data_IF_833463537969
#
_entry.id   IF_833463537969
#
_cell.length_a   1.000
_cell.length_b   1.000
_cell.length_c   1.000
_cell.angle_alpha   90.00
_cell.angle_beta   90.00
_cell.angle_gamma   90.00
#
_symmetry.space_group_name_H-M   'P 1'
#
loop_
_entity.id
_entity.type
_entity.pdbx_description
1 polymer ?
#
# COMPACT_ATOMS: atom_id res chain seq x y z
N UNK A 1 -54.68 -48.43 -23.54
CA UNK A 1 -54.79 -48.70 -24.59
C UNK A 1 -55.62 -47.22 -25.48
N UNK A 2 -54.68 -47.07 -26.48
CA UNK A 2 -54.84 -46.23 -27.71
C UNK A 2 -55.24 -45.36 -28.03
N UNK A 3 -55.04 -44.40 -28.22
CA UNK A 3 -53.80 -43.58 -29.34
C UNK A 3 -55.36 -42.81 -30.28
N UNK A 4 -54.44 -41.37 -30.78
CA UNK A 4 -54.94 -41.14 -32.18
C UNK A 4 -56.43 -40.26 -32.22
N UNK A 5 -56.14 -38.64 -32.33
CA UNK A 5 -56.60 -38.48 -33.75
C UNK A 5 -57.56 -38.16 -34.25
N UNK A 6 -57.59 -37.17 -34.64
CA UNK A 6 -57.41 -35.54 -34.92
C UNK A 6 -59.12 -34.34 -35.28
N UNK A 7 -58.76 -33.56 -35.50
CA UNK A 7 -59.43 -32.51 -36.85
C UNK A 7 -61.14 -32.04 -35.82
N UNK A 8 -60.75 -30.67 -35.16
CA UNK A 8 -61.39 -29.94 -34.79
C UNK A 8 -60.79 -28.02 -35.34
N UNK A 9 -60.63 -28.02 -36.21
CA UNK A 9 -60.79 -26.51 -36.99
C UNK A 9 -61.62 -25.83 -35.97
N UNK A 10 -60.96 -24.66 -35.30
CA UNK A 10 -62.06 -23.05 -35.08
C UNK A 10 -61.59 -22.01 -36.05
N UNK A 11 -62.28 -21.69 -36.80
CA UNK A 11 -63.10 -20.78 -36.95
C UNK A 11 -62.36 -19.27 -37.82
N UNK A 12 -62.80 -19.28 -38.68
CA UNK A 12 -62.57 -17.45 -39.33
C UNK A 12 -62.36 -16.64 -38.21
N UNK A 13 -61.08 -16.00 -38.58
CA UNK A 13 -60.46 -14.82 -37.77
C UNK A 13 -60.57 -14.05 -38.58
N UNK A 14 -61.69 -13.01 -39.44
CA UNK A 14 -62.19 -11.97 -39.75
C UNK A 14 -60.33 -11.48 -39.66
N UNK A 15 -59.97 -11.67 -41.08
CA UNK A 15 -59.23 -10.45 -41.74
C UNK A 15 -59.67 -8.84 -41.32
N UNK A 16 -59.44 -8.72 -40.42
CA UNK A 16 -59.00 -7.04 -40.57
C UNK A 16 -57.94 -6.27 -41.47
N UNK A 17 -59.15 -5.83 -42.76
CA UNK A 17 -57.86 -5.50 -43.28
C UNK A 17 -56.76 -4.36 -42.68
N UNK A 18 -55.38 -4.52 -42.02
CA UNK A 18 -54.99 -3.75 -41.63
C UNK A 18 -54.25 -2.48 -42.73
N UNK A 19 -54.99 -1.68 -42.87
CA UNK A 19 -54.89 -0.14 -43.54
C UNK A 19 -53.20 0.21 -43.12
N UNK A 20 -52.34 -0.28 -44.27
CA UNK A 20 -50.87 -0.40 -43.77
C UNK A 20 -50.72 1.25 -44.24
N UNK A 21 -50.30 1.65 -42.69
CA UNK A 21 -50.24 3.18 -42.47
C UNK A 21 -48.94 3.14 -43.51
N UNK A 22 -49.33 4.93 -44.35
CA UNK A 22 -48.54 5.04 -45.11
C UNK A 22 -47.33 5.14 -44.75
N UNK A 23 -46.38 4.48 -45.47
CA UNK A 23 -44.82 4.53 -45.13
C UNK A 23 -44.03 5.96 -45.11
N UNK A 24 -43.57 6.03 -44.02
CA UNK A 24 -42.82 7.59 -44.10
C UNK A 24 -41.90 8.54 -45.15
N UNK A 25 -42.14 7.31 -46.16
CA UNK A 25 -40.86 7.61 -47.33
C UNK A 25 -41.70 6.86 -48.45
N UNK A 26 -41.87 7.59 -49.74
CA UNK A 26 -42.18 7.06 -50.98
C UNK A 26 -40.93 5.76 -51.50
N UNK A 27 -41.88 4.71 -52.23
CA UNK A 27 -41.09 3.53 -52.86
C UNK A 27 -39.82 3.81 -53.59
N UNK A 28 -39.93 5.36 -54.12
CA UNK A 28 -38.96 5.40 -55.28
C UNK A 28 -37.46 6.15 -54.23
N UNK A 29 -38.29 6.86 -53.27
CA UNK A 29 -37.13 7.30 -52.36
C UNK A 29 -36.30 6.54 -51.72
N UNK A 30 -37.14 5.13 -50.47
CA UNK A 30 -36.77 3.78 -50.49
C UNK A 30 -35.54 3.36 -51.49
N UNK A 31 -35.79 3.06 -52.57
CA UNK A 31 -34.75 2.28 -53.99
C UNK A 31 -33.56 3.09 -54.08
N UNK A 32 -33.84 4.31 -54.26
CA UNK A 32 -32.90 5.04 -54.04
C UNK A 32 -31.71 5.56 -53.40
N UNK A 33 -31.77 5.45 -51.75
CA UNK A 33 -31.20 5.29 -50.84
C UNK A 33 -30.70 3.70 -50.47
N UNK A 34 -31.43 2.48 -50.81
CA UNK A 34 -30.45 1.45 -51.36
C UNK A 34 -29.52 1.16 -52.30
N UNK A 35 -29.68 2.37 -53.50
CA UNK A 35 -28.94 2.11 -54.47
C UNK A 35 -27.69 3.58 -53.67
N UNK A 36 -28.06 4.54 -52.63
CA UNK A 36 -26.85 5.05 -51.93
C UNK A 36 -26.96 5.12 -50.69
N UNK A 37 -26.53 4.26 -49.78
CA UNK A 37 -27.03 3.96 -48.20
C UNK A 37 -25.84 4.76 -47.24
N UNK A 38 -26.76 5.03 -46.33
CA UNK A 38 -25.99 6.01 -44.94
C UNK A 38 -24.60 4.93 -44.91
N UNK A 39 -23.07 5.79 -45.04
CA UNK A 39 -22.36 4.84 -44.34
C UNK A 39 -21.87 5.68 -43.35
N UNK A 40 -20.95 4.86 -42.73
CA UNK A 40 -19.94 5.50 -41.44
C UNK A 40 -18.68 6.06 -42.17
N UNK A 41 -18.19 7.26 -41.94
CA UNK A 41 -17.08 7.77 -42.41
C UNK A 41 -15.71 6.71 -42.00
N UNK A 42 -15.51 5.58 -43.30
CA UNK A 42 -14.36 4.61 -42.77
C UNK A 42 -13.55 4.32 -44.03
N UNK A 43 -12.41 4.30 -43.82
CA UNK A 43 -11.37 4.42 -44.94
C UNK A 43 -11.79 4.22 -46.70
N UNK A 44 -11.80 5.18 -47.09
CA UNK A 44 -12.09 5.39 -48.47
C UNK A 44 -13.49 5.42 -49.14
N UNK A 45 -14.54 4.75 -48.29
CA UNK A 45 -15.57 4.67 -49.40
C UNK A 45 -16.45 6.41 -48.91
N UNK A 46 -16.74 6.99 -50.05
CA UNK A 46 -17.70 8.37 -50.28
C UNK A 46 -18.94 7.93 -50.13
N UNK A 47 -19.54 8.09 -48.59
CA UNK A 47 -21.25 8.61 -48.48
C UNK A 47 -21.69 9.25 -49.25
N UNK A 48 -22.75 9.52 -49.22
CA UNK A 48 -23.92 10.22 -49.95
C UNK A 48 -23.51 11.89 -49.63
N UNK A 49 -23.86 12.44 -50.52
CA UNK A 49 -23.49 14.23 -50.27
C UNK A 49 -23.69 14.92 -48.99
N UNK A 50 -23.15 15.87 -48.61
CA UNK A 50 -23.37 16.20 -47.55
C UNK A 50 -24.76 16.83 -47.14
N UNK A 51 -25.54 17.54 -48.16
CA UNK A 51 -27.02 17.82 -48.15
C UNK A 51 -27.72 17.04 -48.41
N UNK A 52 -27.30 15.85 -49.07
CA UNK A 52 -28.73 14.17 -49.09
C UNK A 52 -28.52 14.02 -47.22
N UNK A 53 -27.07 13.83 -46.79
CA UNK A 53 -26.89 13.51 -45.45
C UNK A 53 -27.82 14.23 -44.87
N UNK A 54 -27.81 15.28 -44.30
CA UNK A 54 -28.56 16.95 -43.67
C UNK A 54 -30.50 16.43 -44.12
N UNK A 55 -30.69 16.32 -45.60
CA UNK A 55 -31.75 15.89 -45.34
C UNK A 55 -32.44 14.69 -44.89
N UNK A 56 -31.86 13.36 -44.52
CA UNK A 56 -32.03 12.32 -44.23
C UNK A 56 -32.05 12.15 -42.93
N UNK A 57 -30.79 13.19 -42.15
CA UNK A 57 -30.86 13.37 -40.63
C UNK A 57 -32.66 14.14 -40.26
N UNK A 58 -32.84 15.37 -41.14
CA UNK A 58 -34.08 15.52 -40.92
C UNK A 58 -35.67 14.97 -40.92
N UNK A 59 -35.57 14.40 -42.19
CA UNK A 59 -36.68 13.42 -42.15
C UNK A 59 -36.64 12.57 -40.88
N UNK A 60 -35.33 11.63 -40.66
CA UNK A 60 -35.36 10.81 -39.33
C UNK A 60 -35.93 11.59 -38.03
N UNK A 61 -35.57 13.03 -38.24
CA UNK A 61 -35.88 13.42 -36.66
C UNK A 61 -37.39 14.14 -36.80
N UNK A 62 -37.93 13.90 -37.76
CA UNK A 62 -39.49 14.55 -37.98
C UNK A 62 -40.37 13.08 -37.76
N UNK A 63 -39.80 12.37 -38.10
CA UNK A 63 -40.31 11.02 -38.35
C UNK A 63 -40.46 10.41 -36.56
N UNK A 64 -39.22 10.78 -36.01
CA UNK A 64 -39.47 10.55 -34.17
C UNK A 64 -40.07 11.50 -33.53
N UNK A 65 -40.22 12.76 -34.32
CA UNK A 65 -41.26 13.65 -33.27
C UNK A 65 -42.57 13.20 -33.37
N UNK A 66 -43.17 12.62 -34.71
CA UNK A 66 -44.58 11.87 -34.97
C UNK A 66 -44.07 10.66 -34.38
N UNK A 67 -43.82 9.61 -33.93
CA UNK A 67 -43.77 8.51 -33.64
C UNK A 67 -43.98 8.82 -31.75
N UNK A 68 -42.69 9.65 -30.85
CA UNK A 68 -42.80 9.53 -30.04
C UNK A 68 -43.68 10.38 -29.27
N UNK A 69 -44.48 11.75 -29.94
CA UNK A 69 -45.22 12.62 -29.58
C UNK A 69 -44.82 14.03 -28.67
N UNK A 70 -43.71 14.24 -30.02
CA UNK A 70 -43.40 15.63 -29.48
C UNK A 70 -44.15 16.76 -29.83
N UNK A 71 -44.17 17.69 -28.97
CA UNK A 71 -44.97 19.00 -28.77
C UNK A 71 -44.15 19.85 -29.63
N UNK A 72 -45.63 21.08 -29.93
CA UNK A 72 -44.68 22.24 -30.60
C UNK A 72 -43.52 22.83 -30.33
N UNK A 73 -43.43 23.01 -28.55
CA UNK A 73 -42.12 23.48 -27.53
C UNK A 73 -41.60 22.43 -27.37
N UNK A 74 -41.80 21.27 -27.25
CA UNK A 74 -41.05 20.42 -26.61
C UNK A 74 -40.44 19.03 -27.59
N UNK A 75 -39.20 18.99 -27.71
CA UNK A 75 -38.56 17.54 -28.67
C UNK A 75 -38.04 16.79 -28.09
N UNK A 76 -38.23 16.62 -26.40
CA UNK A 76 -37.53 16.20 -25.45
C UNK A 76 -37.98 14.60 -25.56
N UNK A 77 -39.16 14.24 -26.05
CA UNK A 77 -40.02 12.57 -26.51
C UNK A 77 -39.00 11.85 -27.30
N UNK A 78 -38.86 13.25 -28.94
CA UNK A 78 -38.17 12.86 -30.05
C UNK A 78 -36.45 12.40 -29.52
N UNK A 79 -36.05 13.12 -29.23
CA UNK A 79 -34.66 12.76 -28.31
C UNK A 79 -34.05 11.43 -27.33
N UNK A 80 -35.50 11.36 -26.71
CA UNK A 80 -35.21 10.03 -26.07
C UNK A 80 -35.84 8.64 -26.76
N UNK A 81 -36.99 9.23 -27.64
CA UNK A 81 -37.31 8.04 -28.31
C UNK A 81 -35.70 7.55 -29.38
N UNK A 82 -35.39 8.94 -30.00
CA UNK A 82 -33.99 8.10 -30.97
C UNK A 82 -33.27 7.74 -29.99
N UNK A 83 -32.96 7.79 -29.04
CA UNK A 83 -31.84 7.53 -28.09
C UNK A 83 -32.09 5.85 -27.68
N UNK A 84 -33.11 5.57 -26.81
CA UNK A 84 -34.05 4.72 -26.49
C UNK A 84 -33.41 3.36 -27.96
N UNK A 85 -34.71 3.89 -29.04
CA UNK A 85 -34.19 2.76 -29.89
C UNK A 85 -32.87 2.40 -30.44
N UNK A 86 -31.64 3.58 -30.49
CA UNK A 86 -30.28 3.64 -30.64
C UNK A 86 -29.94 2.08 -29.74
N UNK A 87 -30.06 2.67 -28.08
CA UNK A 87 -29.38 1.72 -27.16
C UNK A 87 -30.15 0.18 -27.64
N UNK A 88 -31.49 -0.65 -27.61
CA UNK A 88 -31.80 -1.46 -28.23
C UNK A 88 -31.79 -2.26 -29.76
N UNK A 89 -31.62 -1.52 -30.13
CA UNK A 89 -32.01 -1.68 -32.05
C UNK A 89 -29.90 -1.83 -32.59
N UNK A 90 -29.06 -1.01 -31.97
CA UNK A 90 -27.79 -1.33 -32.46
C UNK A 90 -26.54 -1.89 -32.28
N UNK A 91 -26.49 -2.85 -32.54
CA UNK A 91 -25.19 -3.55 -31.61
C UNK A 91 -24.42 -2.99 -31.31
N UNK A 92 -23.42 -3.04 -30.23
CA UNK A 92 -22.62 -2.39 -29.47
C UNK A 92 -21.30 -2.21 -30.58
N UNK A 93 -21.21 -3.19 -31.06
CA UNK A 93 -20.17 -2.71 -31.85
C UNK A 93 -20.09 -1.61 -32.39
N UNK A 94 -21.02 -1.33 -33.52
CA UNK A 94 -21.21 -0.21 -33.92
C UNK A 94 -21.36 1.00 -33.36
N UNK A 95 -21.82 0.94 -32.38
CA UNK A 95 -22.03 2.41 -31.41
C UNK A 95 -20.72 2.75 -31.11
N UNK A 96 -19.41 1.64 -30.68
CA UNK A 96 -18.37 2.37 -30.06
C UNK A 96 -17.84 2.74 -31.25
N UNK A 97 -17.89 1.64 -32.44
CA UNK A 97 -17.11 2.81 -34.18
C UNK A 97 -17.57 3.97 -34.23
N UNK A 98 -18.86 4.58 -34.08
CA UNK A 98 -19.34 5.59 -34.42
C UNK A 98 -19.10 6.53 -33.20
N UNK A 99 -19.66 6.39 -32.07
CA UNK A 99 -19.19 7.23 -31.25
C UNK A 99 -17.71 7.48 -30.74
N UNK A 100 -16.82 6.60 -31.11
CA UNK A 100 -14.96 7.27 -31.14
C UNK A 100 -15.03 7.71 -32.50
N UNK A 101 -15.24 7.46 -33.82
CA UNK A 101 -14.58 8.85 -34.77
C UNK A 101 -15.73 9.92 -34.72
N UNK A 102 -16.98 9.97 -33.68
CA UNK A 102 -18.04 11.57 -33.91
C UNK A 102 -17.10 12.19 -32.65
N UNK A 103 -16.86 13.57 -33.69
CA UNK A 103 -16.22 14.53 -32.65
C UNK A 103 -17.29 15.09 -31.44
N UNK A 104 -18.24 15.00 -31.83
CA UNK A 104 -19.27 15.74 -30.88
C UNK A 104 -19.59 14.66 -29.83
N UNK A 105 -19.78 13.33 -29.72
CA UNK A 105 -19.39 12.35 -28.60
C UNK A 105 -18.42 12.00 -27.96
N UNK A 106 -16.71 12.04 -28.82
CA UNK A 106 -15.62 11.76 -28.36
C UNK A 106 -14.95 12.81 -27.52
N UNK A 107 -15.44 13.92 -28.24
CA UNK A 107 -14.66 15.39 -27.25
C UNK A 107 -16.11 16.67 -26.64
N UNK A 108 -17.07 16.68 -26.80
CA UNK A 108 -17.89 16.70 -25.98
C UNK A 108 -18.69 16.00 -24.62
N UNK A 109 -19.45 15.40 -25.27
CA UNK A 109 -20.11 14.12 -24.41
C UNK A 109 -19.35 13.20 -23.33
N UNK A 110 -18.53 12.64 -23.81
CA UNK A 110 -18.11 11.35 -22.94
C UNK A 110 -17.14 11.94 -21.93
N UNK A 111 -16.48 13.12 -22.19
CA UNK A 111 -15.42 14.73 -21.09
C UNK A 111 -16.95 14.71 -20.28
N UNK A 112 -17.84 15.28 -20.20
CA UNK A 112 -18.80 16.05 -19.58
C UNK A 112 -19.12 14.63 -18.55
N UNK A 113 -19.70 13.47 -19.33
CA UNK A 113 -20.29 12.07 -18.39
C UNK A 113 -18.56 11.91 -17.26
N UNK A 114 -17.50 11.52 -17.64
CA UNK A 114 -16.82 11.06 -17.18
C UNK A 114 -15.99 12.18 -16.15
N UNK A 115 -16.41 13.82 -16.14
CA UNK A 115 -15.64 14.30 -15.74
C UNK A 115 -16.67 14.38 -13.97
N UNK A 116 -17.66 14.21 -13.95
CA UNK A 116 -18.52 14.09 -12.93
C UNK A 116 -18.00 13.11 -12.44
N UNK A 117 -17.61 11.86 -12.32
CA UNK A 117 -17.72 10.34 -12.13
C UNK A 117 -15.56 10.91 -11.81
N UNK A 118 -15.06 11.31 -12.57
CA UNK A 118 -13.70 11.66 -11.78
C UNK A 118 -13.59 12.37 -11.04
N UNK A 119 -14.42 13.59 -10.74
CA UNK A 119 -14.48 14.32 -9.61
C UNK A 119 -15.11 14.16 -8.35
N UNK A 120 -16.08 12.71 -8.26
CA UNK A 120 -16.81 12.09 -7.40
C UNK A 120 -15.56 10.87 -6.60
N UNK A 121 -15.15 10.55 -7.46
CA UNK A 121 -13.77 9.78 -7.21
C UNK A 121 -12.85 10.69 -6.62
N UNK A 122 -12.06 11.34 -7.61
CA UNK A 122 -10.81 12.30 -6.98
C UNK A 122 -11.68 12.79 -5.21
N UNK A 123 -12.55 13.12 -4.76
CA UNK A 123 -13.14 13.01 -3.46
C UNK A 123 -13.35 12.25 -2.61
N UNK A 124 -13.35 10.95 -3.19
CA UNK A 124 -13.61 9.84 -2.62
C UNK A 124 -12.80 9.69 -1.18
N UNK A 125 -13.44 7.91 -0.51
CA UNK A 125 -12.70 7.62 0.23
C UNK A 125 -11.79 6.65 -0.35
N UNK A 126 -11.94 6.10 -1.28
CA UNK A 126 -11.63 4.97 -2.06
C UNK A 126 -9.98 6.04 -2.88
N UNK A 127 -10.44 6.97 -2.86
CA UNK A 127 -9.12 7.98 -3.82
C UNK A 127 -8.07 8.16 -2.39
N UNK A 128 -8.63 8.58 -1.20
CA UNK A 128 -8.01 8.80 0.13
C UNK A 128 -7.33 7.58 0.56
N UNK A 129 -7.66 6.75 0.34
CA UNK A 129 -6.94 5.13 0.66
C UNK A 129 -6.00 4.72 -0.19
N UNK A 130 -6.39 5.20 -1.64
CA UNK A 130 -5.05 5.17 -2.52
C UNK A 130 -4.14 5.98 -2.65
N UNK A 131 -4.69 7.09 -1.85
CA UNK A 131 -3.38 8.40 -1.80
C UNK A 131 -2.26 7.80 -0.24
N UNK A 132 -3.34 7.42 0.41
CA UNK A 132 -2.41 7.34 1.52
C UNK A 132 -1.27 5.84 1.40
N UNK A 133 -1.75 4.93 0.52
CA UNK A 133 -1.02 3.82 -0.16
C UNK A 133 0.17 4.50 -0.55
N UNK A 134 0.08 5.10 -1.98
CA UNK A 134 1.31 5.86 -2.63
C UNK A 134 2.28 7.02 -1.47
N UNK A 135 1.46 6.99 -0.67
CA UNK A 135 2.12 7.72 0.67
C UNK A 135 3.43 7.36 1.17
N UNK A 136 2.67 6.28 1.67
CA UNK A 136 3.48 4.60 2.78
C UNK A 136 4.47 3.96 1.53
N UNK A 137 3.99 4.14 0.16
CA UNK A 137 4.84 2.96 -0.66
C UNK A 137 6.09 2.59 -0.23
N UNK A 138 6.62 1.91 0.07
CA UNK A 138 8.73 2.04 0.24
C UNK A 138 8.75 2.55 1.45
N UNK A 139 8.01 2.61 2.01
CA UNK A 139 8.53 3.96 3.41
C UNK A 139 7.34 5.24 3.18
N UNK A 140 7.71 6.01 4.24
CA UNK A 140 7.13 7.64 4.12
C UNK A 140 7.74 8.57 3.00
N UNK A 141 6.74 9.08 2.16
CA UNK A 141 7.53 9.98 0.98
C UNK A 141 7.31 11.53 1.83
N UNK A 142 8.85 12.11 2.18
CA UNK A 142 8.62 13.50 2.22
C UNK A 142 7.57 14.27 0.90
N UNK A 143 7.35 15.24 1.65
CA UNK A 143 6.52 16.81 0.49
C UNK A 143 7.07 16.52 -0.64
N UNK A 144 8.25 16.45 -1.31
CA UNK A 144 8.84 17.26 -2.61
C UNK A 144 8.64 15.84 -3.59
N UNK A 145 9.30 14.22 -2.53
CA UNK A 145 8.77 13.23 -3.28
C UNK A 145 7.37 12.99 -3.47
N UNK A 146 6.52 13.12 -2.66
CA UNK A 146 4.85 13.24 -2.74
C UNK A 146 4.37 13.41 -4.52
N UNK A 147 4.91 15.12 -3.78
CA UNK A 147 4.13 15.89 -4.68
C UNK A 147 4.95 15.65 -6.61
N UNK A 148 6.26 15.11 -6.53
CA UNK A 148 6.81 14.43 -8.03
C UNK A 148 5.80 13.79 -8.11
N UNK A 149 5.56 12.46 -7.37
CA UNK A 149 4.87 11.33 -8.09
C UNK A 149 3.20 11.84 -8.66
N UNK A 150 2.97 12.89 -7.15
CA UNK A 150 1.79 13.00 -8.05
C UNK A 150 1.37 13.57 -9.47
N UNK A 151 2.43 14.55 -9.66
CA UNK A 151 2.33 15.71 -10.94
C UNK A 151 2.87 14.74 -11.86
N UNK A 152 3.52 13.45 -12.28
CA UNK A 152 4.24 12.26 -12.63
C UNK A 152 2.97 11.12 -13.40
N UNK A 153 2.08 11.40 -12.27
CA UNK A 153 0.66 10.53 -12.71
C UNK A 153 -0.23 11.10 -13.09
N UNK A 154 0.06 12.59 -12.93
CA UNK A 154 -1.38 13.52 -13.36
C UNK A 154 -1.75 14.56 -14.16
N UNK A 155 -0.12 15.09 -15.07
CA UNK A 155 0.40 16.45 -15.57
C UNK A 155 1.30 15.61 -16.30
N UNK A 156 1.34 16.40 -17.66
CA UNK A 156 2.08 16.20 -19.04
C UNK A 156 2.64 17.73 -19.39
N UNK A 157 4.05 17.43 -20.17
CA UNK A 157 4.19 19.24 -20.47
C UNK A 157 3.32 19.56 -21.73
N UNK A 158 2.94 20.50 -21.77
CA UNK A 158 2.02 20.97 -22.84
C UNK A 158 2.73 20.83 -24.46
N UNK A 159 2.18 20.05 -25.23
CA UNK A 159 3.07 20.53 -26.29
C UNK A 159 2.36 21.49 -27.22
N UNK A 160 2.12 22.28 -27.22
CA UNK A 160 1.73 24.13 -27.59
C UNK A 160 2.86 24.96 -26.42
N UNK A 161 3.00 24.64 -25.51
CA UNK A 161 3.80 25.83 -24.79
C UNK A 161 4.84 24.98 -23.72
N UNK A 162 6.01 24.95 -24.10
CA UNK A 162 6.93 23.70 -23.17
C UNK A 162 7.12 24.31 -22.19
N UNK A 163 6.69 25.16 -21.06
CA UNK A 163 6.59 25.99 -19.85
C UNK A 163 5.54 25.50 -19.43
N UNK A 164 4.27 25.50 -20.02
CA UNK A 164 3.22 25.02 -19.55
C UNK A 164 2.61 23.48 -18.87
N UNK A 165 2.46 23.11 -17.63
CA UNK A 165 2.07 21.51 -17.52
C UNK A 165 0.82 21.31 -17.79
N UNK A 166 -0.22 20.44 -17.98
CA UNK A 166 -1.35 20.32 -18.42
C UNK A 166 -1.96 18.59 -17.66
N UNK A 167 -2.81 18.35 -17.15
CA UNK A 167 -3.76 17.24 -16.70
C UNK A 167 -3.44 15.81 -18.30
N UNK A 168 -2.85 15.08 -17.74
CA UNK A 168 -2.72 13.87 -18.90
C UNK A 168 -4.50 13.48 -19.22
N UNK A 169 -4.68 13.17 -20.41
CA UNK A 169 -6.04 13.23 -21.17
C UNK A 169 -5.80 12.00 -21.61
N UNK A 170 -7.08 11.14 -21.82
CA UNK A 170 -7.38 10.00 -22.70
C UNK A 170 -8.18 10.41 -23.09
N UNK A 171 -8.60 10.12 -24.52
CA UNK A 171 -10.13 10.83 -24.88
C UNK A 171 -10.44 11.94 -24.62
N UNK A 172 -9.83 12.97 -24.42
CA UNK A 172 -10.46 14.25 -23.63
C UNK A 172 -10.92 14.30 -22.43
N UNK A 173 -10.85 13.32 -21.72
CA UNK A 173 -11.08 13.02 -20.08
C UNK A 173 -9.39 12.90 -19.32
N UNK A 174 -9.59 13.92 -18.86
CA UNK A 174 -8.26 14.33 -17.97
C UNK A 174 -8.06 12.92 -16.74
N UNK A 175 -6.94 12.45 -16.69
CA UNK A 175 -6.93 11.43 -15.28
C UNK A 175 -7.55 11.68 -13.87
N UNK A 176 -8.08 10.66 -12.83
CA UNK A 176 -7.91 10.97 -11.89
C UNK A 176 -6.69 11.43 -10.98
N UNK A 177 -6.36 12.68 -10.25
CA UNK A 177 -5.77 12.52 -9.26
C UNK A 177 -5.95 12.02 -7.70
N UNK A 178 -4.65 11.82 -7.36
CA UNK A 178 -4.33 11.58 -5.89
C UNK A 178 -4.52 12.63 -5.22
N UNK A 179 -4.67 12.65 -3.55
CA UNK A 179 -5.02 13.72 -3.01
C UNK A 179 -3.67 14.72 -3.02
N UNK A 180 -3.66 15.90 -3.66
CA UNK A 180 -2.88 16.60 -2.77
C UNK A 180 -2.58 16.86 -1.61
N UNK A 181 -0.81 16.86 -1.02
CA UNK A 181 -0.45 16.63 -0.28
C UNK A 181 -0.71 17.29 0.84
N UNK A 182 -1.03 18.34 0.77
CA UNK A 182 -1.93 19.47 1.94
C UNK A 182 -2.88 18.75 2.92
N UNK A 183 -3.70 18.10 1.75
CA UNK A 183 -5.10 17.35 2.31
C UNK A 183 -5.05 15.99 2.67
N UNK A 184 -3.76 15.47 2.46
CA UNK A 184 -3.72 14.06 2.72
C UNK A 184 -2.88 14.39 4.48
N UNK A 185 -2.03 15.47 4.51
CA UNK A 185 -1.56 15.40 5.50
C UNK A 185 -2.20 16.38 6.59
N UNK A 186 -3.64 16.82 6.32
CA UNK A 186 -4.39 17.32 7.28
C UNK A 186 -5.33 15.84 7.54
N UNK A 187 -5.71 14.87 6.77
CA UNK A 187 -6.43 13.75 7.13
C UNK A 187 -5.30 12.95 7.54
N UNK A 188 -3.62 12.27 7.37
CA UNK A 188 -2.90 11.73 8.24
C UNK A 188 -2.75 12.43 9.75
N UNK A 189 -3.15 13.72 9.38
CA UNK A 189 -2.76 14.44 11.34
C UNK A 189 -4.24 14.24 11.83
N UNK A 190 -5.16 13.90 11.67
CA UNK A 190 -5.95 13.93 12.23
C UNK A 190 -6.50 12.25 12.39
N UNK A 191 -5.67 11.44 11.55
CA UNK A 191 -5.72 10.28 12.22
C UNK A 191 -4.93 10.00 13.79
N UNK A 192 -5.65 9.72 15.15
CA UNK A 192 -4.94 9.45 16.47
C UNK A 192 -4.22 8.20 16.12
N UNK A 193 -3.04 8.35 15.94
CA UNK A 193 -1.60 7.65 16.36
C UNK A 193 -1.55 7.06 18.21
N UNK A 194 -2.14 7.55 18.88
CA UNK A 194 -1.44 7.66 20.19
C UNK A 194 -0.36 8.67 20.60
N UNK A 195 -0.63 8.37 21.83
CA UNK A 195 0.67 9.68 22.60
C UNK A 195 2.06 9.56 22.11
N UNK A 196 2.26 10.86 21.95
CA UNK A 196 3.87 10.76 21.59
C UNK A 196 4.91 11.48 22.04
N UNK A 197 5.76 11.02 22.84
CA UNK A 197 6.54 11.31 24.27
C UNK A 197 7.59 11.95 23.06
N UNK A 198 8.56 12.57 24.07
CA UNK A 198 9.66 13.44 23.87
C UNK A 198 11.25 12.33 23.88
N UNK A 199 11.97 12.50 23.02
CA UNK A 199 12.77 11.92 23.27
C UNK A 199 14.09 12.81 23.98
N UNK A 200 13.67 13.93 23.35
CA UNK A 200 14.63 14.83 23.93
C UNK A 200 14.47 15.02 25.99
N UNK A 201 13.42 15.27 25.91
CA UNK A 201 12.70 15.21 27.62
C UNK A 201 13.03 14.08 28.48
N UNK A 202 12.59 13.12 28.19
CA UNK A 202 12.64 12.35 28.60
C UNK A 202 14.48 11.09 28.67
N UNK A 203 15.21 11.42 27.85
CA UNK A 203 16.22 10.84 27.79
C UNK A 203 17.71 11.70 27.32
N UNK A 204 17.42 13.31 27.66
CA UNK A 204 19.06 14.09 27.53
C UNK A 204 18.67 14.75 28.45
N UNK A 205 18.19 15.11 29.30
CA UNK A 205 17.92 16.06 30.26
C UNK A 205 19.32 16.82 31.14
N UNK A 206 20.11 15.83 31.51
CA UNK A 206 21.77 15.70 31.75
C UNK A 206 22.69 15.99 30.21
N UNK A 207 22.14 15.72 29.35
CA UNK A 207 23.32 15.81 28.07
C UNK A 207 23.75 17.16 27.63
N UNK A 208 25.61 17.38 27.44
CA UNK A 208 24.98 18.72 26.67
C UNK A 208 24.09 19.31 25.42
N UNK A 209 24.04 20.49 25.67
CA UNK A 209 23.22 20.95 24.35
C UNK A 209 23.60 20.20 23.01
N UNK A 210 25.16 19.96 22.45
CA UNK A 210 25.30 19.38 21.18
C UNK A 210 24.83 17.77 21.34
N UNK A 211 24.65 17.06 22.01
CA UNK A 211 24.47 15.70 22.46
C UNK A 211 23.08 15.70 22.69
N UNK A 212 22.44 16.49 22.55
CA UNK A 212 20.82 16.42 22.40
C UNK A 212 20.10 16.21 21.15
N UNK A 213 18.94 14.74 21.39
CA UNK A 213 18.66 14.18 20.17
C UNK A 213 17.10 14.68 19.81
N UNK A 214 16.94 15.00 19.25
CA UNK A 214 15.41 15.62 18.30
C UNK A 214 14.62 14.47 17.82
N UNK A 215 13.73 13.47 18.60
CA UNK A 215 13.22 12.55 18.42
C UNK A 215 12.11 12.07 18.93
N UNK A 216 11.01 11.51 18.25
CA UNK A 216 9.62 11.38 19.23
C UNK A 216 9.62 9.75 19.14
N UNK A 217 8.77 9.03 20.11
CA UNK A 217 8.81 7.51 20.70
C UNK A 217 7.31 7.40 21.25
N UNK A 218 6.99 6.40 20.85
CA UNK A 218 5.53 5.77 21.59
C UNK A 218 6.01 4.79 22.99
N UNK A 219 5.15 4.59 23.92
CA UNK A 219 4.89 3.90 24.77
C UNK A 219 4.63 2.70 24.41
N UNK A 220 5.54 1.71 24.55
CA UNK A 220 4.98 0.46 24.34
C UNK A 220 4.10 -0.48 24.80
N UNK A 221 3.53 -0.40 25.78
CA UNK A 221 2.25 -0.57 26.69
C UNK A 221 0.93 -0.05 26.19
N UNK A 222 1.02 1.28 25.99
CA UNK A 222 -0.22 1.61 25.42
C UNK A 222 -0.49 1.41 24.07
N UNK A 223 1.29 1.33 22.90
CA UNK A 223 1.03 0.94 21.22
C UNK A 223 0.60 -0.38 21.47
N UNK A 224 0.70 -1.58 22.22
CA UNK A 224 0.59 -2.96 21.53
C UNK A 224 -0.58 -3.14 21.78
N UNK A 225 -1.61 -2.49 23.24
CA UNK A 225 -2.62 -2.48 23.70
C UNK A 225 -3.80 -1.67 22.39
N UNK A 226 -2.92 -0.83 22.07
CA UNK A 226 -3.96 -0.20 21.29
C UNK A 226 -4.07 -1.02 19.90
N UNK A 227 -3.11 -1.39 19.35
CA UNK A 227 -2.34 -2.55 18.13
C UNK A 227 -4.05 -3.65 18.24
N UNK A 228 -3.51 -4.00 19.40
CA UNK A 228 -4.52 -5.43 19.60
C UNK A 228 -5.45 -5.45 19.68
N UNK A 229 -6.38 -4.24 20.32
CA UNK A 229 -7.85 -3.64 19.95
C UNK A 229 -8.22 -3.50 18.67
N UNK A 230 -7.55 -2.90 17.62
CA UNK A 230 -7.68 -2.90 16.08
C UNK A 230 -7.45 -4.14 16.01
N UNK A 231 -6.74 -5.04 15.86
CA UNK A 231 -6.95 -6.42 14.75
C UNK A 231 -7.66 -7.35 15.34
N UNK A 232 -8.17 -7.03 17.04
CA UNK A 232 -9.49 -8.11 17.69
C UNK A 232 -10.16 -7.52 16.62
N UNK A 233 -10.81 -6.29 16.25
CA UNK A 233 -11.97 -5.48 15.68
C UNK A 233 -11.96 -5.49 14.51
N UNK A 234 -10.73 -5.93 13.61
CA UNK A 234 -10.68 -5.81 12.45
C UNK A 234 -10.51 -7.34 11.47
N UNK A 235 -10.19 -7.93 12.50
CA UNK A 235 -9.75 -9.39 11.66
C UNK A 235 -10.74 -10.77 12.55
N UNK A 236 -11.10 -11.83 11.92
CA UNK A 236 -11.52 -12.77 12.40
C UNK A 236 -10.68 -13.70 13.54
N UNK A 237 -11.37 -14.06 14.64
CA UNK A 237 -10.22 -14.83 15.53
C UNK A 237 -8.91 -15.60 14.96
N UNK A 238 -9.84 -16.47 14.01
CA UNK A 238 -9.59 -17.66 13.30
C UNK A 238 -8.12 -17.24 12.22
N UNK A 239 -7.73 -16.01 12.10
CA UNK A 239 -6.98 -15.21 10.57
C UNK A 239 -5.69 -15.23 11.64
N UNK A 240 -6.09 -15.05 13.28
CA UNK A 240 -4.87 -13.81 14.20
C UNK A 240 -3.91 -15.14 14.78
N UNK A 241 -2.75 -15.29 14.04
CA UNK A 241 -1.83 -15.68 14.77
C UNK A 241 -0.55 -15.14 15.43
N UNK A 242 -0.74 -13.73 14.94
CA UNK A 242 0.35 -12.57 15.82
C UNK A 242 0.34 -11.34 15.34
N UNK A 243 0.05 -10.29 15.97
CA UNK A 243 -0.03 -8.85 16.16
C UNK A 243 1.01 -8.29 14.90
N UNK A 244 2.46 -8.65 14.61
CA UNK A 244 3.26 -8.19 13.41
C UNK A 244 3.84 -9.03 12.74
N UNK A 245 2.85 -10.47 12.79
CA UNK A 245 3.43 -11.22 11.46
C UNK A 245 2.17 -11.70 10.43
N UNK A 246 0.44 -11.05 10.61
CA UNK A 246 -0.29 -11.04 9.75
C UNK A 246 -0.06 -10.74 8.42
N UNK A 247 0.70 -11.92 7.66
CA UNK A 247 1.14 -11.53 6.51
C UNK A 247 2.48 -10.83 6.03
N UNK A 248 2.81 -11.38 4.75
CA UNK A 248 3.87 -10.85 4.09
C UNK A 248 4.20 -9.84 3.69
N UNK A 249 3.61 -8.71 4.37
CA UNK A 249 3.49 -7.42 4.41
C UNK A 249 4.17 -6.73 5.50
N UNK A 250 3.83 -7.21 6.56
CA UNK A 250 5.18 -6.83 7.74
C UNK A 250 6.18 -6.77 7.96
N UNK A 251 6.48 -7.89 8.01
CA UNK A 251 8.22 -8.30 8.08
C UNK A 251 8.67 -7.67 6.54
N UNK A 252 7.73 -7.19 5.99
CA UNK A 252 8.46 -6.11 4.94
C UNK A 252 9.10 -4.96 5.43
N UNK A 253 10.69 -4.32 5.06
CA UNK A 253 11.26 -3.12 5.42
C UNK A 253 10.23 -2.20 4.49
N UNK A 254 9.29 -2.39 3.78
CA UNK A 254 8.43 -1.42 3.24
C UNK A 254 7.22 -0.72 4.11
N UNK A 255 7.38 -1.14 4.91
CA UNK A 255 5.63 -1.17 5.71
C UNK A 255 6.43 -0.41 7.18
N UNK A 256 6.94 0.63 7.52
CA UNK A 256 7.19 1.39 8.14
C UNK A 256 6.10 1.56 10.08
N UNK A 257 6.13 0.35 10.54
CA UNK A 257 5.81 1.22 12.28
C UNK A 257 6.80 1.53 13.10
N UNK A 258 6.70 2.78 13.25
CA UNK A 258 7.58 3.84 13.79
C UNK A 258 8.22 3.79 15.29
N UNK A 259 8.17 3.09 16.16
CA UNK A 259 8.09 2.98 17.66
C UNK A 259 9.03 4.08 18.06
N UNK A 260 10.31 4.47 17.63
CA UNK A 260 11.21 5.11 17.56
C UNK A 260 11.84 6.05 16.78
N UNK A 261 11.94 7.45 16.42
CA UNK A 261 12.55 7.78 15.59
C UNK A 261 12.69 9.14 15.92
N UNK A 262 14.29 9.24 15.87
CA UNK A 262 15.07 10.36 16.24
C UNK A 262 16.54 10.01 15.38
N UNK A 263 16.82 11.26 15.18
CA UNK A 263 18.22 11.86 14.36
C UNK A 263 19.32 11.46 15.12
N UNK A 264 19.67 10.35 15.64
CA UNK A 264 20.86 9.92 16.66
C UNK A 264 21.04 8.66 15.81
N UNK A 265 23.09 8.47 15.88
CA UNK A 265 23.71 7.11 16.20
C UNK A 265 23.31 6.52 17.14
N UNK A 266 23.21 4.94 16.93
CA UNK A 266 23.11 3.88 17.39
C UNK A 266 24.15 3.77 18.74
N UNK A 267 25.12 4.72 18.78
CA UNK A 267 25.89 4.64 19.88
C UNK A 267 25.34 6.05 21.23
N UNK A 268 24.37 6.83 20.01
CA UNK A 268 24.10 7.96 21.55
C UNK A 268 23.60 7.49 22.85
N UNK A 269 23.88 8.47 23.24
CA UNK A 269 23.18 7.97 25.26
C UNK A 269 21.37 7.81 25.17
N UNK A 270 21.20 8.38 24.14
CA UNK A 270 19.10 8.57 24.09
C UNK A 270 19.35 7.70 23.35
N UNK A 271 19.46 7.22 22.58
CA UNK A 271 19.24 5.75 22.00
C UNK A 271 19.57 4.72 22.47
N UNK A 272 20.48 4.55 23.89
CA UNK A 272 21.14 3.36 24.92
C UNK A 272 19.81 3.61 25.90
N UNK A 273 19.35 4.60 26.62
CA UNK A 273 18.42 5.27 27.81
C UNK A 273 17.05 4.70 26.96
N UNK A 274 16.69 4.79 25.79
CA UNK A 274 15.42 4.24 25.23
C UNK A 274 15.21 2.91 25.20
N UNK A 275 16.55 2.09 24.56
CA UNK A 275 16.74 0.38 24.91
C UNK A 275 16.26 0.28 25.97
N UNK A 276 16.73 0.71 26.55
CA UNK A 276 17.07 -0.22 28.03
C UNK A 276 15.51 0.32 29.02
N UNK A 277 14.58 1.77 28.44
CA UNK A 277 13.49 1.58 28.99
C UNK A 277 12.51 0.89 28.07
N UNK A 278 12.52 0.56 26.72
CA UNK A 278 12.05 -0.72 25.83
C UNK A 278 12.19 -2.02 26.40
N UNK A 279 13.07 -2.66 26.56
CA UNK A 279 13.27 -3.86 27.35
C UNK A 279 13.27 -3.88 28.87
N UNK A 280 12.90 -3.05 29.91
CA UNK A 280 11.92 -3.10 31.29
C UNK A 280 10.88 -3.02 30.47
N UNK A 281 9.90 -2.34 29.48
CA UNK A 281 8.57 -2.26 29.17
C UNK A 281 8.12 -3.86 28.77
N UNK A 282 9.21 -4.01 27.38
CA UNK A 282 8.49 -5.50 27.30
C UNK A 282 8.75 -6.30 28.61
N UNK A 283 9.47 -6.55 29.20
CA UNK A 283 9.57 -7.32 30.92
C UNK A 283 8.23 -7.07 31.34
N UNK A 284 8.19 -6.35 32.01
CA UNK A 284 6.26 -5.70 32.35
C UNK A 284 5.52 -6.45 31.40
N UNK A 285 5.39 -6.04 30.39
CA UNK A 285 3.85 -6.50 29.36
C UNK A 285 4.17 -7.98 29.68
N UNK A 286 5.17 -8.67 29.61
CA UNK A 286 5.37 -10.20 29.10
C UNK A 286 4.80 -10.71 30.57
N UNK A 287 4.83 -10.22 31.51
CA UNK A 287 4.37 -10.05 33.04
C UNK A 287 3.05 -9.93 33.15
N UNK A 288 2.09 -9.22 32.10
CA UNK A 288 0.80 -8.94 32.48
C UNK A 288 -0.36 -9.58 31.94
N UNK A 289 -1.20 -9.24 32.64
CA UNK A 289 -2.65 -9.32 31.28
C UNK A 289 -3.49 -8.09 31.41
N UNK A 290 -3.73 -8.09 30.16
CA UNK A 290 -4.31 -6.71 29.55
C UNK A 290 -5.84 -7.41 29.19
N UNK A 291 -6.48 -6.90 29.43
CA UNK A 291 -8.60 -6.51 29.48
C UNK A 291 -8.83 -5.88 28.17
N UNK A 292 -9.46 -6.72 27.18
CA UNK A 292 -10.03 -5.98 25.81
C UNK A 292 -11.92 -6.47 26.11
N UNK A 293 -12.33 -5.43 26.59
CA UNK A 293 -13.60 -5.98 26.65
C UNK A 293 -14.34 -7.17 27.56
N UNK A 294 -14.22 -8.36 27.43
CA UNK A 294 -14.53 -9.58 27.83
C UNK A 294 -13.34 -10.49 27.60
N UNK A 295 -12.08 -10.38 26.48
CA UNK A 295 -11.30 -11.12 26.18
C UNK A 295 -9.89 -10.44 27.11
N UNK A 296 -9.12 -11.39 27.82
CA UNK A 296 -7.83 -11.28 28.49
C UNK A 296 -6.86 -11.83 27.83
N UNK A 297 -5.54 -10.88 27.03
CA UNK A 297 -4.65 -11.23 26.14
C UNK A 297 -3.90 -11.17 27.47
N UNK A 298 -2.56 -11.84 26.82
CA UNK A 298 -0.87 -12.06 27.36
C UNK A 298 -0.30 -11.78 26.34
N UNK A 299 0.60 -10.68 26.24
CA UNK A 299 1.54 -10.69 25.46
C UNK A 299 2.93 -11.31 25.66
N UNK A 300 3.37 -11.36 24.44
CA UNK A 300 4.75 -12.58 24.42
C UNK A 300 5.61 -12.07 23.03
N UNK A 301 6.74 -11.52 23.11
CA UNK A 301 8.07 -11.34 22.35
C UNK A 301 8.58 -12.42 21.98
N UNK A 302 7.97 -12.72 20.67
CA UNK A 302 8.71 -14.28 20.22
C UNK A 302 9.81 -13.82 19.52
N UNK A 303 9.91 -12.99 18.40
CA UNK A 303 11.02 -13.14 17.42
C UNK A 303 11.55 -11.53 17.68
N UNK A 304 13.00 -11.55 17.30
CA UNK A 304 13.96 -10.26 17.35
C UNK A 304 14.37 -10.40 15.82
N UNK A 305 14.15 -10.04 14.77
CA UNK A 305 14.66 -9.84 13.60
C UNK A 305 15.83 -8.58 13.54
N UNK A 306 17.17 -8.56 13.44
CA UNK A 306 17.46 -7.29 13.08
C UNK A 306 19.20 -8.24 12.07
N UNK A 307 20.03 -7.42 11.23
CA UNK A 307 21.30 -7.55 10.91
C UNK A 307 22.08 -7.85 12.21
N UNK A 308 22.68 -8.29 11.83
CA UNK A 308 24.00 -9.30 12.84
C UNK A 308 24.55 -7.75 13.26
N UNK A 309 24.91 -6.88 13.06
CA UNK A 309 26.11 -5.50 13.54
C UNK A 309 24.65 -4.97 14.99
N UNK A 310 23.43 -4.62 14.04
CA UNK A 310 22.61 -4.43 14.87
C UNK A 310 22.26 -5.46 15.97
N UNK A 311 22.26 -6.27 16.15
CA UNK A 311 22.60 -7.52 17.18
C UNK A 311 23.58 -7.49 18.23
N UNK A 312 24.65 -7.55 17.52
CA UNK A 312 25.65 -7.48 18.40
C UNK A 312 25.64 -6.07 19.50
N UNK A 313 25.19 -5.24 18.39
CA UNK A 313 25.19 -3.50 19.78
C UNK A 313 24.52 -4.04 20.40
N UNK A 314 23.14 -4.30 20.24
CA UNK A 314 21.79 -4.59 21.06
C UNK A 314 21.96 -6.04 22.46
N UNK A 315 22.92 -6.86 22.08
CA UNK A 315 23.53 -7.70 22.87
C UNK A 315 25.06 -7.13 23.57
N UNK A 316 25.06 -6.19 23.42
CA UNK A 316 26.68 -5.51 24.55
C UNK A 316 27.47 -6.42 23.76
N UNK A 317 27.50 -7.14 22.18
CA UNK A 317 28.89 -7.88 21.62
C UNK A 317 29.89 -6.80 21.08
N UNK A 318 30.91 -7.42 20.58
CA UNK A 318 32.15 -7.05 19.87
C UNK A 318 31.54 -7.20 18.61
N UNK A 319 31.76 -6.39 18.01
CA UNK A 319 31.77 -6.36 16.16
C UNK A 319 31.87 -7.85 15.33
N UNK A 320 31.74 -7.95 14.41
CA UNK A 320 31.68 -9.04 13.64
C UNK A 320 33.12 -9.61 13.23
N UNK A 321 33.81 -8.35 13.43
CA UNK A 321 35.19 -8.43 12.85
C UNK A 321 35.82 -9.42 14.18
N UNK A 322 35.86 -9.39 15.48
CA UNK A 322 36.27 -10.50 16.28
C UNK A 322 36.20 -11.45 16.07
N UNK A 323 37.25 -12.64 17.14
CA UNK A 323 37.14 -13.99 16.50
C UNK A 323 36.17 -15.00 17.09
N UNK A 324 34.93 -14.55 17.47
CA UNK A 324 33.97 -14.87 17.19
C UNK A 324 32.92 -14.08 16.51
N UNK A 325 32.78 -14.08 15.48
CA UNK A 325 32.12 -13.26 14.21
C UNK A 325 30.43 -13.26 14.51
N UNK A 326 29.83 -14.64 15.08
CA UNK A 326 28.35 -14.84 14.55
C UNK A 326 27.96 -14.49 16.28
N UNK A 327 26.75 -13.78 15.70
CA UNK A 327 25.75 -12.95 16.76
C UNK A 327 24.83 -14.20 17.29
N UNK A 328 24.91 -15.30 17.11
CA UNK A 328 24.30 -16.39 16.76
C UNK A 328 24.37 -17.30 17.32
N UNK A 329 25.84 -17.80 17.35
CA UNK A 329 26.79 -18.80 17.64
C UNK A 329 27.88 -18.74 18.29
N UNK A 330 28.99 -19.78 19.04
CA UNK A 330 29.95 -19.56 19.29
C UNK A 330 30.89 -20.31 18.53
N UNK A 331 30.94 -19.62 17.30
CA UNK A 331 31.31 -20.25 16.34
C UNK A 331 32.79 -18.68 16.00
N UNK A 332 33.73 -19.76 16.28
CA UNK A 332 35.44 -18.82 15.70
C UNK A 332 35.52 -18.98 14.06
N UNK A 333 36.83 -17.93 14.10
CA UNK A 333 37.08 -18.09 12.79
C UNK A 333 38.12 -18.82 12.26
N UNK A 334 38.82 -19.74 13.37
CA UNK A 334 39.89 -20.65 12.98
C UNK A 334 38.48 -22.54 12.87
N UNK A 335 37.23 -22.29 13.05
CA UNK A 335 36.81 -23.17 12.61
C UNK A 335 35.04 -22.90 11.45
N UNK A 336 35.60 -21.87 10.97
CA UNK A 336 34.25 -21.04 9.31
C UNK A 336 34.68 -22.33 8.14
N UNK A 337 36.09 -22.77 8.27
CA UNK A 337 36.07 -23.81 6.82
C UNK A 337 35.12 -25.22 6.87
N UNK A 338 34.43 -25.50 7.64
CA UNK A 338 34.10 -26.75 8.54
C UNK A 338 32.12 -26.95 7.77
N UNK A 339 31.86 -26.88 7.12
CA UNK A 339 30.45 -26.97 6.74
C UNK A 339 29.72 -27.97 7.30
N UNK A 340 30.45 -29.41 7.30
CA UNK A 340 29.54 -30.28 8.40
C UNK A 340 29.22 -30.04 9.04
N UNK A 341 29.14 -29.38 10.05
CA UNK A 341 29.33 -28.78 11.70
C UNK A 341 28.06 -28.32 11.48
N UNK A 342 27.19 -28.88 12.53
CA UNK A 342 25.77 -28.63 13.24
C UNK A 342 25.47 -27.37 14.39
N UNK A 343 24.87 -26.91 14.34
CA UNK A 343 24.30 -25.62 15.15
C UNK A 343 22.73 -26.23 16.00
N UNK A 344 23.11 -25.91 16.94
CA UNK A 344 21.75 -26.14 17.64
C UNK A 344 21.87 -26.29 19.58
N UNK A 345 21.02 -25.99 20.16
CA UNK A 345 21.06 -26.48 21.31
C UNK A 345 21.79 -27.46 22.21
N UNK A 346 21.60 -28.74 21.56
CA UNK A 346 21.65 -30.12 21.93
C UNK A 346 23.13 -30.46 22.14
N UNK A 347 23.31 -31.06 23.20
CA UNK A 347 25.02 -31.49 23.19
C UNK A 347 25.47 -32.33 21.84
N UNK A 348 25.35 -32.42 20.73
CA UNK A 348 25.57 -32.96 19.76
C UNK A 348 25.89 -32.35 19.20
N UNK A 349 25.59 -30.79 18.98
CA UNK A 349 25.79 -29.93 17.95
C UNK A 349 26.96 -29.28 18.08
N UNK A 350 27.87 -29.13 17.04
CA UNK A 350 29.21 -28.58 16.90
C UNK A 350 29.02 -26.94 17.73
N UNK A 351 28.44 -26.26 17.53
CA UNK A 351 27.79 -25.13 17.81
C UNK A 351 26.58 -24.63 18.55
N UNK A 352 26.69 -23.68 19.22
CA UNK A 352 25.92 -23.22 20.34
C UNK A 352 25.08 -22.06 20.37
N UNK A 353 24.36 -21.59 20.76
CA UNK A 353 23.53 -20.51 20.49
C UNK A 353 24.25 -19.64 21.62
N UNK A 354 24.43 -18.35 21.73
CA UNK A 354 24.69 -17.73 22.91
C UNK A 354 23.37 -18.03 24.04
N UNK A 355 23.80 -17.81 25.34
CA UNK A 355 23.05 -17.58 26.44
C UNK A 355 23.02 -16.75 27.11
N UNK A 356 22.11 -16.09 27.53
CA UNK A 356 21.94 -14.62 28.34
C UNK A 356 22.99 -14.97 29.76
N UNK A 357 22.56 -15.65 30.54
CA UNK A 357 23.08 -15.70 31.70
C UNK A 357 24.62 -16.21 31.55
N UNK A 358 25.41 -16.85 30.49
CA UNK A 358 26.46 -16.76 30.61
C UNK A 358 27.16 -15.38 30.17
N UNK A 359 26.49 -15.06 28.80
CA UNK A 359 26.81 -13.91 28.67
C UNK A 359 27.04 -12.69 29.96
N UNK A 360 26.04 -12.30 30.89
CA UNK A 360 26.09 -11.40 31.67
C UNK A 360 27.23 -11.94 32.80
N UNK A 361 27.88 -13.23 32.67
CA UNK A 361 29.07 -14.20 33.39
C UNK A 361 30.09 -13.22 32.69
N UNK A 362 30.43 -12.77 31.85
CA UNK A 362 31.26 -13.15 31.27
C UNK A 362 31.99 -11.10 31.07
N UNK A 363 30.27 -10.50 30.36
CA UNK A 363 29.97 -9.08 30.60
C UNK A 363 30.79 -8.83 32.34
N UNK A 364 30.53 -9.05 33.13
CA UNK A 364 30.64 -8.77 34.46
C UNK A 364 32.38 -8.80 34.33
N UNK A 365 33.06 -10.15 34.32
CA UNK A 365 34.53 -10.35 34.19
C UNK A 365 34.93 -8.93 33.30
N UNK A 366 34.72 -8.81 31.86
CA UNK A 366 35.21 -8.00 31.15
C UNK A 366 34.98 -6.20 31.79
N UNK A 367 33.76 -5.84 32.78
CA UNK A 367 33.69 -4.67 33.55
C UNK A 367 34.84 -4.72 34.82
N UNK A 368 35.43 -5.83 35.32
CA UNK A 368 35.95 -5.91 36.41
C UNK A 368 37.32 -5.62 35.44
N UNK A 369 38.08 -6.36 34.76
CA UNK A 369 39.20 -5.94 33.74
C UNK A 369 39.38 -4.52 33.06
N UNK A 370 37.99 -4.14 32.67
CA UNK A 370 38.24 -2.19 32.18
C UNK A 370 38.67 -1.78 33.67
N UNK A 371 38.09 -1.78 34.57
CA UNK A 371 38.12 -1.36 35.89
C UNK A 371 39.78 -1.29 36.41
N UNK A 372 39.99 -2.02 36.01
CA UNK A 372 41.43 -2.93 36.35
C UNK A 372 42.61 -2.31 35.61
N UNK A 373 42.44 -2.06 34.15
CA UNK A 373 43.18 -1.49 33.29
C UNK A 373 43.17 0.17 33.20
N UNK A 374 41.64 0.64 33.43
CA UNK A 374 41.86 2.36 33.34
C UNK A 374 43.06 2.96 34.49
N UNK A 375 42.95 2.29 35.95
CA UNK A 375 43.96 2.25 36.60
C UNK A 375 45.18 2.28 36.59
N UNK A 376 45.85 1.81 35.39
CA UNK A 376 46.81 1.80 34.65
C UNK A 376 47.39 2.78 33.48
N UNK A 377 48.71 3.61 33.58
CA UNK A 377 48.88 4.31 32.48
C UNK A 377 49.14 3.88 30.97
N UNK A 378 48.68 2.66 30.80
CA UNK A 378 48.73 1.89 29.45
C UNK A 378 47.86 3.08 27.98
N UNK A 379 48.43 2.93 27.33
CA UNK A 379 47.71 3.26 25.91
C UNK A 379 46.30 2.89 25.52
N UNK A 380 45.72 3.22 25.37
CA UNK A 380 44.03 3.28 24.96
C UNK A 380 44.21 1.38 23.91
N UNK A 381 44.80 1.78 22.94
CA UNK A 381 45.04 0.62 21.71
C UNK A 381 45.56 -0.45 22.73
N UNK A 382 46.30 -0.46 23.37
CA UNK A 382 46.69 -1.79 24.26
C UNK A 382 45.74 -2.07 25.14
N UNK A 383 45.00 -1.00 26.23
CA UNK A 383 44.16 -1.14 26.71
C UNK A 383 43.08 -2.20 26.18
N UNK A 384 42.69 -1.50 24.85
CA UNK A 384 41.40 -2.17 24.05
C UNK A 384 42.37 -3.95 23.30
N UNK A 385 43.24 -3.88 23.11
CA UNK A 385 43.92 -5.13 22.09
C UNK A 385 43.67 -5.91 23.69
N UNK A 386 44.18 -5.72 24.99
CA UNK A 386 43.61 -6.64 26.29
C UNK A 386 42.37 -7.10 26.57
N UNK A 387 41.26 -6.28 26.46
CA UNK A 387 40.01 -6.76 26.49
C UNK A 387 39.77 -7.31 25.53
N UNK A 388 40.08 -7.46 24.11
CA UNK A 388 39.53 -7.87 22.95
C UNK A 388 40.05 -9.29 23.26
N UNK A 389 41.30 -9.50 23.95
CA UNK A 389 42.29 -10.73 23.57
C UNK A 389 41.17 -11.79 24.85
N UNK A 390 40.94 -10.85 26.11
CA UNK A 390 40.04 -11.40 27.39
C UNK A 390 39.15 -12.01 26.93
N UNK A 391 38.34 -10.99 26.03
CA UNK A 391 36.99 -12.01 25.59
C UNK A 391 37.06 -13.18 24.85
N UNK A 392 38.16 -13.22 23.80
CA UNK A 392 38.21 -14.33 22.67
C UNK A 392 38.86 -14.98 23.40
N UNK A 393 39.91 -15.56 25.20
CA UNK A 393 40.32 -16.46 26.01
C UNK A 393 38.75 -17.12 26.60
N UNK A 394 37.91 -15.93 27.07
CA UNK A 394 36.63 -16.58 27.33
C UNK A 394 35.83 -17.33 26.65
N UNK A 395 36.02 -17.36 25.31
CA UNK A 395 35.82 -18.09 24.14
C UNK A 395 33.90 -17.39 23.52
N UNK A 396 34.00 -15.82 24.25
CA UNK A 396 33.13 -15.31 24.08
C UNK A 396 33.27 -14.64 23.45
N UNK A 397 32.00 -13.67 22.80
CA UNK A 397 32.00 -12.15 22.35
C UNK A 397 31.34 -10.77 23.08
N UNK A 398 31.07 -10.96 24.46
CA UNK A 398 30.39 -10.04 25.00
C UNK A 398 31.29 -9.29 25.76
N UNK A 399 31.06 -7.81 25.56
CA UNK A 399 31.44 -6.71 25.85
C UNK A 399 30.83 -6.10 27.45
N UNK A 400 29.77 -5.63 26.87
CA UNK A 400 29.06 -4.93 27.94
C UNK A 400 28.00 -6.27 28.28
N UNK A 401 27.05 -5.99 29.23
CA UNK A 401 25.82 -6.15 29.46
C UNK A 401 24.79 -6.05 28.27
N UNK A 402 24.24 -7.24 27.59
CA UNK A 402 22.88 -6.70 26.91
C UNK A 402 21.96 -5.83 26.72
N UNK A 403 22.01 -5.00 26.21
CA UNK A 403 20.83 -3.61 26.52
C UNK A 403 19.34 -3.79 26.41
N UNK A 404 19.11 -5.18 25.61
CA UNK A 404 17.41 -6.01 25.50
C UNK A 404 17.38 -6.96 26.44
N UNK A 405 18.35 -7.60 27.96
CA UNK A 405 18.37 -8.39 28.67
C UNK A 405 18.40 -9.74 27.95
N UNK A 406 17.49 -10.88 28.70
CA UNK A 406 16.80 -11.76 28.32
C UNK A 406 16.57 -11.86 27.03
N UNK A 407 16.42 -10.77 26.16
CA UNK A 407 15.21 -11.16 25.13
C UNK A 407 16.57 -11.55 24.19
N UNK A 408 17.62 -10.59 24.44
CA UNK A 408 18.74 -11.33 23.47
C UNK A 408 18.68 -12.50 22.90
N UNK A 409 18.47 -13.81 23.79
CA UNK A 409 18.48 -14.82 23.38
C UNK A 409 17.06 -15.45 22.43
N UNK A 410 16.09 -14.48 22.08
CA UNK A 410 14.96 -14.90 21.21
C UNK A 410 15.87 -14.32 19.58
N UNK A 411 17.18 -13.85 19.28
CA UNK A 411 17.61 -13.30 18.49
C UNK A 411 17.94 -14.44 17.21
N UNK A 412 17.14 -14.19 16.25
CA UNK A 412 16.78 -15.46 15.46
C UNK A 412 17.98 -15.18 13.55
N UNK A 413 18.40 -15.98 12.61
CA UNK A 413 19.32 -15.71 12.00
C UNK A 413 17.26 -15.88 10.83
N UNK A 414 17.30 -14.33 10.21
CA UNK A 414 15.94 -14.25 9.30
C UNK A 414 16.84 -14.60 8.13
N UNK A 415 16.58 -15.84 7.52
CA UNK A 415 17.07 -16.18 6.30
C UNK A 415 16.61 -15.09 5.49
N UNK A 416 17.55 -14.19 4.62
CA UNK A 416 17.25 -13.06 3.74
C UNK A 416 16.63 -14.13 2.65
N UNK A 417 15.24 -14.01 3.00
CA UNK A 417 13.97 -14.62 1.79
C UNK A 417 14.34 -13.70 0.40
#
# INVERSE_FOLDING_TARGET
DIQELADQSPQARTNVPQKKKPSFLSKQSVESRCKHPTALPSNGQKGPASTIQTQRRSQTYQAAKEIHGAGLNDDTPAHIGLLSTTEKRCPTKILVEFMSKSKKFSKKVFPKIYKKAAEAFETSEVNMLRSVSIFYSRGVMGKKKYRSVYRSLSMTTSPKKKTKTTRIQVMSCSLPRLLPYNKLITFLNEVDIGTLKSVREDFCSDLELEDQVYGCYRDLSEYLVRLASFYLTTLSTEDFDCFLNVGHKILSSDDNFLIFGSNCSEQSTAARRYIAMIAKEMEEIEKGLFRFGDTIIRFRFAEFPNDMKMLAYLGGELTNAAKYFSTFADISSDKLSDVSKSFGSKQHNDFRPWEYHEQLAVAKKVADLKGKLNKTKQAPRTKRSKVTAFIASNKSRQEFEPLIGKFTDRAHVDPCT
#
